data_IF_675416425204
#
_entry.id   IF_675416425204
#
_cell.length_a   1.000
_cell.length_b   1.000
_cell.length_c   1.000
_cell.angle_alpha   90.00
_cell.angle_beta   90.00
_cell.angle_gamma   90.00
#
_symmetry.space_group_name_H-M   'P 1'
#
loop_
_entity.id
_entity.type
_entity.pdbx_description
1 polymer ?
#
# COMPACT_ATOMS: atom_id res chain seq x y z
N UNK A 1 -32.89 21.24 -30.99
CA UNK A 1 -32.94 20.87 -29.34
C UNK A 1 -34.53 21.40 -28.60
N UNK A 2 -34.84 21.66 -27.16
CA UNK A 2 -36.09 22.21 -26.92
C UNK A 2 -35.93 23.88 -27.52
N UNK A 3 -34.46 24.39 -28.01
CA UNK A 3 -34.05 25.77 -28.59
C UNK A 3 -35.02 25.64 -30.33
N UNK A 4 -35.66 25.11 -30.54
CA UNK A 4 -35.80 24.70 -32.05
C UNK A 4 -34.64 24.73 -33.06
N UNK A 5 -33.80 24.83 -32.98
CA UNK A 5 -32.26 25.09 -33.59
C UNK A 5 -32.28 23.43 -33.99
N UNK A 6 -31.73 23.44 -35.67
CA UNK A 6 -31.59 22.05 -36.56
C UNK A 6 -30.61 21.53 -35.70
N UNK A 7 -30.93 20.12 -35.70
CA UNK A 7 -30.08 19.23 -35.17
C UNK A 7 -29.23 19.06 -35.88
N UNK A 8 -28.17 20.02 -36.72
CA UNK A 8 -27.63 19.45 -37.61
C UNK A 8 -26.17 18.28 -36.62
N UNK A 9 -26.07 17.02 -37.13
CA UNK A 9 -25.28 16.33 -36.50
C UNK A 9 -24.15 16.61 -37.27
N UNK A 10 -23.18 16.83 -36.33
CA UNK A 10 -21.79 16.89 -37.18
C UNK A 10 -21.78 15.30 -37.92
N UNK A 11 -21.51 14.85 -38.95
CA UNK A 11 -21.38 14.18 -39.85
C UNK A 11 -19.91 14.26 -40.32
N UNK A 12 -18.69 13.37 -40.22
CA UNK A 12 -17.69 13.44 -39.59
C UNK A 12 -17.03 13.16 -41.35
N UNK A 13 -17.85 13.04 -42.12
CA UNK A 13 -17.10 13.42 -43.83
C UNK A 13 -17.88 14.12 -44.52
N UNK A 14 -16.70 14.92 -45.10
CA UNK A 14 -16.90 16.10 -45.85
C UNK A 14 -17.77 15.73 -46.76
N UNK A 15 -17.95 14.14 -47.71
CA UNK A 15 -18.58 13.93 -49.01
C UNK A 15 -20.09 13.54 -48.63
N UNK A 16 -20.68 13.35 -47.20
CA UNK A 16 -21.76 13.28 -46.89
C UNK A 16 -22.40 14.41 -47.05
N UNK A 17 -21.70 15.84 -46.38
CA UNK A 17 -22.25 17.13 -46.31
C UNK A 17 -22.65 17.44 -47.80
N UNK A 18 -21.72 17.11 -48.71
CA UNK A 18 -21.87 17.83 -49.92
C UNK A 18 -22.94 17.16 -50.86
N UNK A 19 -22.65 15.61 -50.18
CA UNK A 19 -24.12 14.72 -51.11
C UNK A 19 -25.32 15.30 -50.87
N UNK A 20 -25.80 15.49 -49.39
CA UNK A 20 -26.81 16.76 -48.89
C UNK A 20 -27.18 17.42 -49.54
N UNK A 21 -26.17 18.55 -49.17
CA UNK A 21 -26.76 19.83 -49.82
C UNK A 21 -26.15 19.44 -51.71
N UNK A 22 -26.29 18.66 -51.99
CA UNK A 22 -26.63 18.14 -53.51
C UNK A 22 -28.13 18.31 -54.01
N UNK A 23 -28.44 17.21 -52.84
CA UNK A 23 -29.57 16.76 -53.09
C UNK A 23 -30.75 17.99 -52.82
N UNK A 24 -30.57 18.65 -52.09
CA UNK A 24 -31.49 19.78 -51.44
C UNK A 24 -31.66 20.83 -52.68
N UNK A 25 -30.49 21.21 -53.35
CA UNK A 25 -30.07 22.27 -54.44
C UNK A 25 -30.88 21.76 -55.52
N UNK A 26 -30.88 20.27 -55.70
CA UNK A 26 -31.60 19.42 -56.72
C UNK A 26 -33.16 19.62 -56.64
N UNK A 27 -33.26 19.76 -55.73
CA UNK A 27 -34.75 19.29 -55.10
C UNK A 27 -35.21 20.48 -55.63
N UNK A 28 -35.05 21.91 -54.86
CA UNK A 28 -35.57 23.28 -54.95
C UNK A 28 -35.45 23.16 -56.70
N UNK A 29 -34.44 23.14 -57.28
CA UNK A 29 -34.78 23.93 -59.05
C UNK A 29 -35.79 22.65 -59.66
N UNK A 30 -36.41 20.89 -58.80
CA UNK A 30 -37.05 20.75 -59.92
C UNK A 30 -38.36 21.22 -59.26
N UNK A 31 -38.40 22.12 -58.45
CA UNK A 31 -39.88 22.37 -58.33
C UNK A 31 -40.44 24.18 -58.84
N UNK A 32 -38.89 24.59 -58.95
CA UNK A 32 -38.82 26.40 -59.46
C UNK A 32 -39.36 26.73 -60.90
N UNK A 33 -39.33 25.59 -61.58
CA UNK A 33 -39.27 26.60 -62.84
C UNK A 33 -39.57 24.80 -63.99
N UNK A 34 -40.56 25.37 -64.80
CA UNK A 34 -40.51 25.20 -66.14
C UNK A 34 -39.29 25.11 -67.00
N UNK A 35 -38.95 24.12 -68.29
CA UNK A 35 -37.51 23.60 -68.93
C UNK A 35 -37.03 24.70 -69.58
N UNK A 36 -35.91 25.47 -68.94
CA UNK A 36 -35.20 26.41 -69.57
C UNK A 36 -33.97 25.44 -70.96
N UNK A 37 -34.32 24.06 -70.89
CA UNK A 37 -33.22 23.54 -71.91
C UNK A 37 -31.99 23.44 -71.13
N UNK A 38 -31.86 23.80 -69.54
CA UNK A 38 -30.24 23.78 -68.97
C UNK A 38 -30.43 22.63 -68.14
N UNK A 39 -29.37 21.38 -68.18
CA UNK A 39 -29.09 20.11 -67.59
C UNK A 39 -28.19 20.84 -66.41
N UNK A 40 -28.15 20.08 -65.19
CA UNK A 40 -26.93 20.33 -64.13
C UNK A 40 -26.51 19.21 -63.95
N UNK A 41 -25.37 19.24 -64.30
CA UNK A 41 -23.88 17.94 -64.13
C UNK A 41 -23.38 17.96 -62.62
N UNK A 42 -22.89 19.26 -62.17
CA UNK A 42 -21.90 19.06 -61.21
C UNK A 42 -21.98 20.47 -60.09
N UNK A 43 -22.07 20.68 -59.35
CA UNK A 43 -21.91 21.69 -58.08
C UNK A 43 -21.06 21.85 -57.22
N UNK A 44 -20.04 22.51 -57.28
CA UNK A 44 -18.78 22.66 -56.43
C UNK A 44 -18.65 23.93 -55.66
N UNK A 45 -18.33 23.75 -54.64
CA UNK A 45 -18.11 24.89 -53.69
C UNK A 45 -16.74 24.95 -53.73
N UNK A 46 -16.89 26.95 -54.38
CA UNK A 46 -15.84 27.48 -54.98
C UNK A 46 -15.52 28.40 -53.69
N UNK A 47 -15.99 28.75 -52.75
CA UNK A 47 -15.46 29.50 -51.15
C UNK A 47 -16.37 29.39 -50.29
N UNK A 48 -15.72 29.33 -49.15
CA UNK A 48 -17.36 29.38 -48.05
C UNK A 48 -16.79 30.25 -46.89
N UNK A 49 -16.86 31.21 -47.12
CA UNK A 49 -16.25 32.40 -46.14
C UNK A 49 -17.31 33.03 -45.41
N UNK A 50 -17.02 33.34 -44.12
CA UNK A 50 -17.81 33.56 -43.29
C UNK A 50 -18.09 35.40 -43.19
N UNK A 51 -18.90 36.11 -43.20
CA UNK A 51 -18.86 37.56 -43.54
C UNK A 51 -18.24 38.40 -42.62
N UNK A 52 -16.93 39.17 -42.68
CA UNK A 52 -16.35 39.81 -41.70
C UNK A 52 -16.85 40.11 -40.30
N UNK A 53 -18.41 40.51 -40.33
CA UNK A 53 -18.69 41.11 -39.47
C UNK A 53 -19.13 40.07 -38.04
N UNK A 54 -19.26 38.77 -38.94
CA UNK A 54 -19.75 37.76 -37.57
C UNK A 54 -18.78 36.87 -37.62
N UNK A 55 -17.50 36.75 -38.00
CA UNK A 55 -16.32 35.73 -38.30
C UNK A 55 -15.90 36.06 -36.56
N UNK A 56 -15.57 37.60 -36.21
CA UNK A 56 -14.79 37.80 -35.42
C UNK A 56 -15.33 37.25 -33.73
N UNK A 57 -16.79 37.21 -33.71
CA UNK A 57 -16.98 36.79 -32.72
C UNK A 57 -17.13 35.23 -32.78
N UNK A 58 -16.94 34.72 -33.65
CA UNK A 58 -17.02 32.99 -33.77
C UNK A 58 -15.49 32.29 -33.21
N UNK A 59 -14.37 33.22 -33.80
CA UNK A 59 -13.49 33.07 -32.91
C UNK A 59 -13.48 33.53 -31.39
N UNK A 60 -13.84 34.55 -31.20
CA UNK A 60 -13.57 34.71 -30.05
C UNK A 60 -13.81 33.78 -29.15
N UNK A 61 -16.01 32.73 -29.36
CA UNK A 61 -16.36 31.47 -28.96
C UNK A 61 -15.93 30.31 -28.97
N UNK A 62 -14.86 30.42 -29.90
CA UNK A 62 -13.70 28.85 -30.08
C UNK A 62 -12.83 29.11 -28.89
N UNK A 63 -12.29 30.33 -29.03
CA UNK A 63 -10.94 30.58 -28.54
C UNK A 63 -11.82 30.13 -26.89
N UNK A 64 -12.80 30.65 -26.52
CA UNK A 64 -12.96 30.42 -25.22
C UNK A 64 -13.19 28.87 -24.64
N UNK A 65 -14.32 28.33 -25.60
CA UNK A 65 -14.32 26.87 -25.46
C UNK A 65 -13.09 25.63 -25.41
N UNK A 66 -12.50 26.70 -26.37
CA UNK A 66 -11.09 25.61 -26.56
C UNK A 66 -10.30 25.80 -24.90
N UNK A 67 -9.91 27.26 -24.91
CA UNK A 67 -9.77 27.43 -23.23
C UNK A 67 -10.31 26.36 -22.08
N UNK A 68 -11.55 26.24 -22.12
CA UNK A 68 -12.59 26.21 -21.35
C UNK A 68 -12.47 24.34 -21.12
N UNK A 69 -12.24 23.61 -22.64
CA UNK A 69 -11.84 22.26 -22.71
C UNK A 69 -10.49 21.78 -21.97
N UNK A 70 -9.26 22.77 -22.47
CA UNK A 70 -8.11 22.83 -21.83
C UNK A 70 -8.03 22.76 -20.08
N UNK A 71 -8.71 23.69 -19.82
CA UNK A 71 -8.57 24.15 -18.55
C UNK A 71 -9.69 22.87 -17.32
N UNK A 72 -10.44 22.18 -18.53
CA UNK A 72 -10.82 20.87 -17.70
C UNK A 72 -9.98 19.77 -17.71
N UNK A 73 -9.35 19.77 -18.88
CA UNK A 73 -8.26 18.23 -18.89
C UNK A 73 -7.43 18.44 -18.20
N UNK A 74 -6.57 19.40 -17.77
CA UNK A 74 -5.85 19.83 -16.67
C UNK A 74 -6.20 19.43 -15.23
N UNK A 75 -7.45 20.25 -15.32
CA UNK A 75 -8.19 19.65 -13.32
C UNK A 75 -8.62 18.21 -13.60
N UNK A 76 -8.97 17.62 -14.72
CA UNK A 76 -9.32 15.73 -14.80
C UNK A 76 -7.41 14.97 -14.28
N UNK A 77 -6.68 15.69 -14.84
CA UNK A 77 -5.58 15.38 -15.26
C UNK A 77 -4.61 15.25 -13.64
N UNK A 78 -4.97 16.88 -13.12
CA UNK A 78 -4.06 17.06 -11.86
C UNK A 78 -4.95 16.36 -10.70
N UNK A 79 -6.55 15.73 -10.90
CA UNK A 79 -7.13 14.87 -10.19
C UNK A 79 -6.69 13.32 -9.70
N UNK A 80 -6.79 13.14 -11.40
CA UNK A 80 -6.25 11.27 -11.40
C UNK A 80 -4.54 11.38 -10.80
N UNK A 81 -4.10 12.32 -10.97
CA UNK A 81 -2.28 12.48 -10.44
C UNK A 81 -2.48 12.53 -8.76
N UNK A 82 -3.62 13.05 -8.40
CA UNK A 82 -3.54 13.46 -6.98
C UNK A 82 -3.86 12.50 -6.04
N UNK A 83 -5.12 11.68 -7.16
CA UNK A 83 -5.90 10.51 -6.32
C UNK A 83 -4.47 9.07 -6.36
N UNK A 84 -3.84 8.74 -8.08
CA UNK A 84 -2.75 7.71 -7.98
C UNK A 84 -1.71 8.30 -6.94
N UNK A 85 -1.23 9.41 -7.03
CA UNK A 85 -0.29 9.67 -5.84
C UNK A 85 -0.71 9.41 -4.64
N UNK A 86 -1.42 9.88 -3.79
CA UNK A 86 -2.16 9.48 -2.47
C UNK A 86 -2.22 7.72 -2.56
N UNK A 87 -3.20 7.24 -3.53
CA UNK A 87 -2.76 5.76 -3.23
C UNK A 87 -1.57 4.92 -3.02
N UNK A 88 -0.88 5.28 -4.14
CA UNK A 88 0.75 4.76 -4.08
C UNK A 88 1.56 5.55 -2.09
N UNK A 89 0.90 6.34 -1.91
CA UNK A 89 1.93 6.87 -0.63
C UNK A 89 1.08 5.87 0.48
N UNK A 90 -0.13 5.35 0.46
CA UNK A 90 -0.74 4.40 1.27
C UNK A 90 -0.57 2.99 1.25
N UNK A 91 0.00 2.81 0.22
CA UNK A 91 0.42 1.20 -0.62
C UNK A 91 1.58 1.78 -0.05
N UNK A 92 3.03 2.48 -0.24
CA UNK A 92 4.27 2.10 1.02
C UNK A 92 3.65 2.00 2.25
N UNK A 93 2.71 2.82 2.86
CA UNK A 93 3.07 3.31 4.21
C UNK A 93 2.80 1.67 4.77
N UNK A 94 1.44 1.04 4.04
CA UNK A 94 0.72 -0.78 3.94
C UNK A 94 1.77 -1.88 4.14
N UNK A 95 2.75 -1.43 2.72
CA UNK A 95 4.25 -2.52 2.92
C UNK A 95 5.32 -1.93 3.81
N UNK A 96 5.88 -1.05 4.12
CA UNK A 96 6.36 -0.45 5.44
C UNK A 96 5.83 -1.50 6.64
N UNK A 97 4.50 -1.30 6.98
CA UNK A 97 3.99 -1.85 8.10
C UNK A 97 4.17 -3.03 8.37
N UNK A 98 3.82 -3.96 7.33
CA UNK A 98 3.82 -4.83 6.86
C UNK A 98 5.22 -5.44 6.95
N UNK A 99 6.06 -5.59 6.52
CA UNK A 99 7.34 -5.60 6.79
C UNK A 99 7.97 -5.59 8.46
N UNK A 100 7.80 -4.54 9.07
CA UNK A 100 8.21 -4.36 9.66
C UNK A 100 7.62 -4.98 11.01
N UNK A 101 6.14 -5.36 11.12
CA UNK A 101 5.52 -6.33 11.63
C UNK A 101 6.25 -7.85 11.29
N UNK A 102 6.45 -8.34 9.95
CA UNK A 102 6.83 -9.09 9.82
C UNK A 102 8.68 -9.75 10.18
N UNK A 103 9.06 -7.88 10.04
CA UNK A 103 10.30 -8.48 10.98
C UNK A 103 10.69 -8.89 12.35
N UNK A 104 9.66 -7.94 13.11
CA UNK A 104 9.32 -7.95 14.48
C UNK A 104 9.12 -9.47 15.05
N UNK A 105 7.84 -9.99 14.08
CA UNK A 105 7.98 -11.55 14.33
C UNK A 105 8.88 -12.47 14.22
N UNK A 106 9.66 -12.42 13.17
CA UNK A 106 10.72 -12.96 13.02
C UNK A 106 11.60 -13.12 13.70
N UNK A 107 12.17 -11.77 14.23
CA UNK A 107 12.98 -11.53 15.70
C UNK A 107 12.72 -12.27 16.85
N UNK A 108 11.50 -12.16 17.12
CA UNK A 108 10.67 -12.52 18.54
C UNK A 108 10.61 -13.81 18.17
N UNK A 109 10.29 -14.73 17.22
CA UNK A 109 10.51 -16.41 16.86
C UNK A 109 11.60 -17.08 17.67
N UNK A 110 12.60 -16.05 16.54
CA UNK A 110 14.22 -16.38 16.76
C UNK A 110 14.64 -16.10 18.13
N UNK A 111 14.26 -15.39 19.22
CA UNK A 111 14.76 -14.73 20.48
C UNK A 111 14.16 -15.88 21.37
N UNK A 112 12.57 -16.47 20.87
CA UNK A 112 12.09 -17.29 21.77
C UNK A 112 12.70 -18.61 21.37
N UNK A 113 13.32 -19.09 20.22
CA UNK A 113 13.90 -20.50 20.60
C UNK A 113 15.17 -20.53 20.70
N UNK A 114 15.40 -19.24 20.76
CA UNK A 114 16.86 -19.36 21.27
C UNK A 114 17.29 -19.28 22.98
N UNK A 115 16.10 -18.75 23.34
CA UNK A 115 16.13 -19.17 25.27
C UNK A 115 15.47 -20.35 25.14
N UNK A 116 14.69 -20.62 24.16
CA UNK A 116 14.32 -22.40 24.77
C UNK A 116 15.23 -23.64 24.75
N UNK A 117 16.26 -22.90 23.54
CA UNK A 117 17.49 -23.96 23.36
C UNK A 117 18.60 -23.84 24.59
N UNK A 118 18.43 -22.19 25.07
CA UNK A 118 18.93 -21.77 26.13
C UNK A 118 19.06 -22.86 27.40
N UNK A 119 17.47 -22.61 27.68
CA UNK A 119 17.06 -23.25 29.10
C UNK A 119 16.74 -24.75 28.96
N UNK A 120 16.80 -25.68 27.53
CA UNK A 120 17.27 -27.12 27.73
C UNK A 120 18.14 -27.58 28.02
N UNK A 121 19.12 -26.70 27.24
CA UNK A 121 20.66 -26.51 27.68
C UNK A 121 20.99 -26.69 29.42
N UNK A 122 20.30 -25.61 29.63
CA UNK A 122 20.34 -25.55 30.98
C UNK A 122 20.20 -26.24 32.30
N UNK A 123 19.13 -27.15 31.46
CA UNK A 123 18.08 -28.22 32.65
C UNK A 123 18.91 -29.05 32.65
N UNK A 124 19.54 -29.23 31.60
CA UNK A 124 20.98 -30.96 31.45
C UNK A 124 21.66 -30.61 32.30
N UNK A 125 21.93 -29.60 32.70
CA UNK A 125 23.12 -30.31 33.95
C UNK A 125 23.03 -28.59 34.93
N UNK A 126 22.40 -28.92 35.70
CA UNK A 126 21.81 -27.72 36.75
C UNK A 126 23.32 -26.85 37.66
N UNK A 127 23.73 -28.42 38.09
CA UNK A 127 25.30 -28.38 38.84
C UNK A 127 26.16 -27.83 37.51
N UNK A 128 26.72 -27.90 36.61
CA UNK A 128 27.78 -27.17 35.70
C UNK A 128 27.11 -25.63 35.29
N UNK A 129 26.17 -25.25 35.38
CA UNK A 129 24.99 -24.06 35.02
C UNK A 129 25.76 -23.07 36.42
N UNK A 130 25.33 -23.76 37.49
CA UNK A 130 26.00 -22.89 38.92
C UNK A 130 27.19 -22.35 38.57
N UNK A 131 28.29 -24.13 38.48
CA UNK A 131 29.69 -23.47 38.27
C UNK A 131 29.71 -22.38 37.33
N UNK A 132 29.39 -22.35 36.10
CA UNK A 132 29.56 -21.30 35.33
C UNK A 132 29.24 -19.83 35.58
N UNK A 133 28.13 -19.82 36.18
CA UNK A 133 27.59 -18.83 36.96
C UNK A 133 28.33 -17.78 37.96
N UNK A 134 29.25 -18.82 38.61
CA UNK A 134 30.01 -18.48 39.55
C UNK A 134 31.53 -18.20 39.14
N UNK A 135 32.32 -18.52 38.27
CA UNK A 135 33.00 -17.49 37.15
C UNK A 135 32.80 -16.94 36.74
N UNK A 136 31.79 -16.76 36.66
CA UNK A 136 31.09 -15.46 35.28
C UNK A 136 31.07 -14.33 36.37
N UNK A 137 30.70 -14.37 37.62
CA UNK A 137 30.89 -13.70 38.44
C UNK A 137 31.75 -12.92 39.19
N UNK A 138 33.15 -14.09 38.86
CA UNK A 138 34.34 -13.78 39.65
C UNK A 138 35.01 -13.22 38.46
N UNK A 139 34.84 -13.01 37.32
CA UNK A 139 35.44 -12.09 36.39
C UNK A 139 34.87 -10.95 36.47
N UNK A 140 33.61 -10.97 36.71
CA UNK A 140 33.06 -9.37 36.93
C UNK A 140 33.56 -8.25 38.07
N UNK A 141 33.57 -9.18 38.59
CA UNK A 141 34.38 -8.52 40.56
C UNK A 141 35.88 -8.31 40.66
N UNK A 142 37.07 -9.13 39.86
CA UNK A 142 37.93 -9.73 40.04
C UNK A 142 38.52 -7.97 39.05
N UNK A 143 37.86 -7.96 38.01
CA UNK A 143 38.45 -6.84 37.33
C UNK A 143 38.61 -5.34 37.51
N UNK A 144 37.68 -5.43 39.05
CA UNK A 144 38.58 -4.40 39.44
C UNK A 144 38.99 -4.20 40.53
N UNK A 145 40.07 -3.25 40.68
CA UNK A 145 41.16 -3.69 41.65
C UNK A 145 40.37 -3.54 42.90
N UNK A 146 39.76 -4.45 43.79
CA UNK A 146 38.96 -4.45 44.86
C UNK A 146 39.79 -5.27 45.53
N UNK A 147 39.68 -5.64 46.64
CA UNK A 147 40.18 -6.32 47.56
C UNK A 147 38.60 -6.54 48.98
N UNK A 148 37.79 -7.08 48.02
CA UNK A 148 36.36 -7.57 48.25
C UNK A 148 36.86 -8.64 49.74
N UNK A 149 36.37 -8.11 51.24
CA UNK A 149 36.99 -8.98 52.23
C UNK A 149 35.39 -9.35 52.23
N UNK A 150 35.18 -11.11 52.22
CA UNK A 150 34.18 -11.73 52.25
C UNK A 150 33.98 -12.61 53.52
N UNK A 151 33.53 -12.95 54.07
CA UNK A 151 33.11 -14.01 55.43
C UNK A 151 33.45 -15.62 54.34
N UNK A 152 34.42 -16.78 55.04
CA UNK A 152 34.45 -18.34 54.48
C UNK A 152 33.24 -18.41 54.50
N UNK A 153 32.21 -18.02 54.75
CA UNK A 153 30.98 -19.25 54.58
C UNK A 153 30.19 -18.42 53.53
N UNK A 154 30.78 -17.26 52.14
CA UNK A 154 29.43 -16.73 51.22
C UNK A 154 29.20 -17.99 50.28
N UNK A 155 28.34 -18.10 50.03
CA UNK A 155 27.64 -19.13 48.99
C UNK A 155 28.66 -19.04 47.43
N UNK A 156 29.44 -17.62 47.57
CA UNK A 156 30.26 -17.75 45.88
C UNK A 156 31.78 -18.68 46.47
N UNK A 157 32.05 -18.51 47.49
CA UNK A 157 33.72 -20.06 48.05
C UNK A 157 33.45 -21.21 47.73
N UNK A 158 32.07 -21.78 47.87
CA UNK A 158 31.87 -23.01 47.70
C UNK A 158 32.45 -23.81 46.51
N UNK A 159 32.43 -23.42 45.27
CA UNK A 159 32.83 -24.46 44.23
C UNK A 159 34.60 -23.93 44.43
N UNK A 160 35.15 -23.29 45.09
CA UNK A 160 37.11 -22.65 45.47
C UNK A 160 37.51 -23.66 46.53
N UNK A 161 36.48 -23.51 47.75
CA UNK A 161 36.62 -24.45 49.06
C UNK A 161 36.68 -26.27 48.39
N UNK A 162 35.68 -26.61 47.62
CA UNK A 162 35.74 -27.69 47.06
C UNK A 162 35.13 -28.17 45.57
N UNK A 163 36.48 -28.48 45.19
CA UNK A 163 36.39 -28.99 43.56
C UNK A 163 36.09 -29.93 43.78
N UNK A 164 34.51 -30.10 43.31
CA UNK A 164 33.76 -31.45 43.32
C UNK A 164 32.54 -32.48 44.28
N UNK A 165 32.49 -31.29 45.57
CA UNK A 165 31.71 -31.44 46.35
C UNK A 165 30.45 -30.10 46.16
N UNK A 166 29.08 -30.33 45.37
CA UNK A 166 28.17 -29.37 45.13
C UNK A 166 27.01 -30.29 44.96
N UNK A 167 26.83 -31.14 45.40
CA UNK A 167 24.94 -31.01 46.01
C UNK A 167 23.72 -32.47 46.14
N UNK A 168 24.94 -33.79 46.75
CA UNK A 168 24.22 -34.90 46.78
C UNK A 168 23.22 -34.54 48.00
N UNK A 169 22.80 -33.60 48.58
CA UNK A 169 22.10 -33.80 49.80
C UNK A 169 20.87 -32.75 49.22
N UNK A 170 19.92 -32.99 48.47
CA UNK A 170 18.52 -32.54 48.85
C UNK A 170 17.48 -33.09 47.82
N UNK A 171 18.10 -34.25 47.49
CA UNK A 171 16.95 -35.39 47.49
C UNK A 171 16.37 -36.26 48.62
N UNK A 172 15.13 -35.84 49.27
CA UNK A 172 14.63 -36.57 50.34
C UNK A 172 14.24 -35.74 51.54
N UNK A 173 13.19 -34.97 51.48
CA UNK A 173 12.04 -34.40 52.38
C UNK A 173 11.19 -33.81 51.84
N UNK A 174 9.68 -34.79 51.76
CA UNK A 174 8.87 -33.97 51.07
C UNK A 174 7.70 -35.44 51.50
N UNK A 175 7.61 -35.59 52.94
CA UNK A 175 6.27 -36.91 53.36
C UNK A 175 4.82 -35.79 53.48
N UNK A 176 4.04 -37.21 53.60
CA UNK A 176 2.74 -36.80 53.40
C UNK A 176 2.12 -36.17 53.53
N UNK A 177 0.59 -36.04 52.39
CA UNK A 177 -0.44 -35.23 52.50
C UNK A 177 -1.44 -36.14 52.01
N UNK A 178 -1.81 -37.29 52.62
CA UNK A 178 -3.11 -37.53 52.80
C UNK A 178 -4.25 -37.38 51.73
N UNK A 179 -4.38 -39.29 51.06
CA UNK A 179 -5.37 -39.66 50.50
C UNK A 179 -6.54 -38.72 50.93
N UNK A 180 -8.16 -38.25 50.19
CA UNK A 180 -9.05 -37.84 50.65
C UNK A 180 -9.95 -37.89 49.36
N UNK A 181 -10.66 -38.87 49.18
CA UNK A 181 -12.01 -39.61 48.21
C UNK A 181 -12.94 -38.05 48.83
N UNK A 182 -13.48 -37.61 46.85
CA UNK A 182 -14.46 -38.12 46.44
C UNK A 182 -14.81 -37.70 45.35
N UNK A 183 -15.73 -38.48 44.44
CA UNK A 183 -15.61 -38.38 43.06
C UNK A 183 -17.41 -37.93 42.58
N UNK A 184 -17.07 -36.70 41.49
CA UNK A 184 -18.70 -36.09 41.00
C UNK A 184 -18.00 -35.65 39.85
N UNK A 185 -18.46 -36.60 38.72
CA UNK A 185 -18.21 -36.22 37.10
C UNK A 185 -19.94 -35.37 37.46
N UNK A 186 -20.10 -34.23 36.62
CA UNK A 186 -21.03 -33.80 36.04
C UNK A 186 -20.96 -33.14 34.40
N UNK A 187 -22.03 -34.33 33.62
CA UNK A 187 -21.65 -34.01 32.36
C UNK A 187 -22.06 -32.34 32.18
#
# INVERSE_FOLDING_TARGET
DDEGNSRVRPTNSRTELLQEVLGRVQFDLSQEDPPFGIEMVDIRIKRADFPQEVAGRIFERMRSDREKISRRLRAEGEEEARTRRAAADRDVEVILAAADRDADRLRGDGEAQAISILAESLNKDPEFFSFRRSLEAYKVFLNQRTTVILSSDAPIFKFLQSPGEGSSSTAGSGAAGTVGDDPLGIQ
#
